data_IF_644374365453
#
_entry.id   IF_644374365453
#
_cell.length_a   1.000
_cell.length_b   1.000
_cell.length_c   1.000
_cell.angle_alpha   90.00
_cell.angle_beta   90.00
_cell.angle_gamma   90.00
#
_symmetry.space_group_name_H-M   'P 1'
#
loop_
_entity.id
_entity.type
_entity.pdbx_description
1 polymer ?
#
# COMPACT_ATOMS: atom_id res chain seq x y z
N UNK A 1 -37.46 -7.41 34.77
CA UNK A 1 -36.61 -7.29 36.00
C UNK A 1 -36.43 -5.72 36.31
N UNK A 2 -37.00 -5.22 36.72
CA UNK A 2 -37.71 -4.96 38.15
C UNK A 2 -36.22 -4.25 38.63
N UNK A 3 -36.13 -3.09 38.94
CA UNK A 3 -36.71 -1.63 39.94
C UNK A 3 -35.32 -2.04 41.18
N UNK A 4 -34.17 -1.59 41.15
CA UNK A 4 -33.42 -0.99 42.29
C UNK A 4 -33.43 0.54 42.16
N UNK A 5 -34.55 1.43 43.09
CA UNK A 5 -34.56 2.53 43.27
C UNK A 5 -34.19 2.87 44.73
N UNK A 6 -32.66 3.05 44.60
CA UNK A 6 -31.97 3.55 45.80
C UNK A 6 -32.25 4.89 46.41
N UNK A 7 -33.63 5.05 46.99
CA UNK A 7 -34.06 5.97 48.00
C UNK A 7 -32.98 6.58 48.73
N UNK A 8 -31.97 8.10 48.96
CA UNK A 8 -31.40 8.44 49.67
C UNK A 8 -31.85 9.41 50.48
N UNK A 9 -32.49 9.13 51.73
CA UNK A 9 -33.24 10.03 52.57
C UNK A 9 -31.99 10.41 53.27
N UNK A 10 -31.77 11.53 53.32
CA UNK A 10 -30.85 12.84 53.80
C UNK A 10 -31.32 13.42 55.06
N UNK A 11 -31.49 13.24 56.39
CA UNK A 11 -32.09 14.22 56.91
C UNK A 11 -31.43 15.20 57.91
N UNK A 12 -31.15 16.17 56.91
CA UNK A 12 -30.65 17.54 57.82
C UNK A 12 -31.29 17.94 58.72
N UNK A 13 -30.43 17.34 59.92
CA UNK A 13 -31.08 18.01 61.48
C UNK A 13 -30.64 19.19 61.76
N UNK A 14 -31.33 20.42 62.08
CA UNK A 14 -30.33 22.31 62.59
C UNK A 14 -30.73 22.07 63.54
N UNK A 15 -29.97 22.49 64.54
CA UNK A 15 -30.34 22.53 65.73
C UNK A 15 -30.89 23.92 66.41
N UNK A 16 -31.56 23.62 67.20
CA UNK A 16 -32.22 24.82 68.14
C UNK A 16 -33.11 25.97 67.69
N UNK A 17 -34.52 25.89 67.94
CA UNK A 17 -35.37 26.78 68.50
C UNK A 17 -36.77 26.10 68.11
N UNK A 18 -37.07 26.36 70.06
CA UNK A 18 -38.24 25.81 70.10
C UNK A 18 -39.49 26.84 69.95
N UNK A 19 -40.20 26.00 69.78
CA UNK A 19 -41.90 26.99 69.56
C UNK A 19 -42.01 27.19 67.97
N UNK A 20 -42.56 26.35 67.00
CA UNK A 20 -43.91 26.56 66.16
C UNK A 20 -44.20 24.88 65.48
N UNK A 21 -45.27 24.39 65.92
CA UNK A 21 -45.94 23.32 64.64
C UNK A 21 -45.97 23.89 63.50
N UNK A 22 -45.14 23.78 62.66
CA UNK A 22 -44.86 23.80 61.11
C UNK A 22 -44.72 22.64 60.89
N UNK A 23 -45.70 22.00 59.65
CA UNK A 23 -45.51 21.08 58.85
C UNK A 23 -43.76 21.30 57.78
N UNK A 24 -42.52 20.94 58.19
CA UNK A 24 -41.60 20.57 57.48
C UNK A 24 -42.18 20.36 56.30
N UNK A 25 -42.39 21.49 54.91
CA UNK A 25 -42.16 21.11 53.98
C UNK A 25 -40.92 20.28 53.63
N UNK A 26 -40.79 18.82 53.02
CA UNK A 26 -39.84 18.44 52.35
C UNK A 26 -40.14 18.15 51.31
N UNK A 27 -38.63 19.00 50.63
CA UNK A 27 -38.23 19.71 49.39
C UNK A 27 -37.91 18.23 48.90
N UNK A 28 -38.77 17.59 48.29
CA UNK A 28 -38.34 16.63 47.42
C UNK A 28 -37.43 16.98 45.90
N UNK A 29 -36.32 17.11 46.55
CA UNK A 29 -35.46 17.32 44.81
C UNK A 29 -34.92 16.05 44.06
N UNK A 30 -35.80 16.22 42.75
CA UNK A 30 -35.74 15.47 41.49
C UNK A 30 -34.67 15.36 41.19
N UNK A 31 -33.57 14.22 41.01
CA UNK A 31 -32.70 14.04 40.73
C UNK A 31 -32.31 14.10 39.38
N UNK A 32 -33.63 13.87 38.62
CA UNK A 32 -33.84 14.30 37.20
C UNK A 32 -33.97 15.59 37.29
N UNK A 33 -34.25 16.99 37.82
CA UNK A 33 -33.95 18.29 37.60
C UNK A 33 -32.27 19.00 37.49
N UNK A 34 -31.79 18.35 38.66
CA UNK A 34 -30.47 18.82 38.71
C UNK A 34 -29.57 18.11 37.80
N UNK A 35 -29.95 17.23 36.82
CA UNK A 35 -29.06 16.42 35.76
C UNK A 35 -29.69 17.69 34.40
N UNK A 36 -30.75 17.98 34.71
CA UNK A 36 -30.90 19.27 33.12
C UNK A 36 -30.18 20.59 33.14
N UNK A 37 -29.91 20.87 34.33
CA UNK A 37 -28.53 22.73 34.21
C UNK A 37 -27.14 21.95 34.28
N UNK A 38 -26.99 20.55 33.69
CA UNK A 38 -25.32 20.40 33.30
C UNK A 38 -25.28 19.48 32.51
N UNK A 39 -26.78 18.90 32.01
CA UNK A 39 -26.79 18.04 30.39
C UNK A 39 -26.13 18.64 29.66
N UNK A 40 -24.61 17.97 29.21
CA UNK A 40 -24.35 18.59 28.17
C UNK A 40 -25.86 18.43 26.56
N UNK A 41 -25.66 19.19 25.93
CA UNK A 41 -26.76 18.91 24.58
C UNK A 41 -26.58 18.07 23.81
N UNK A 42 -27.42 17.01 23.39
CA UNK A 42 -27.28 15.77 22.97
C UNK A 42 -26.59 15.50 22.02
N UNK A 43 -26.06 17.02 20.89
CA UNK A 43 -25.42 16.61 19.58
C UNK A 43 -24.13 16.85 20.44
N UNK A 44 -23.69 17.50 21.34
CA UNK A 44 -22.66 17.66 22.06
C UNK A 44 -21.80 15.75 22.66
N UNK A 45 -22.66 15.29 23.17
CA UNK A 45 -22.67 13.61 23.80
C UNK A 45 -22.47 12.89 22.96
N UNK A 46 -23.26 13.29 21.99
CA UNK A 46 -22.74 12.09 20.27
C UNK A 46 -21.66 12.83 19.80
N UNK A 47 -22.01 13.69 20.04
CA UNK A 47 -20.15 13.89 19.20
C UNK A 47 -19.00 13.38 19.76
N UNK A 48 -18.81 13.54 21.33
CA UNK A 48 -17.98 13.26 22.44
C UNK A 48 -18.24 11.51 22.13
N UNK A 49 -19.29 10.54 22.50
CA UNK A 49 -18.73 9.49 21.81
C UNK A 49 -18.79 9.20 20.63
N UNK A 50 -18.91 9.45 18.88
CA UNK A 50 -18.18 9.47 17.98
C UNK A 50 -16.87 9.67 17.82
N UNK A 51 -16.43 10.86 19.01
CA UNK A 51 -15.01 11.58 19.21
C UNK A 51 -14.21 9.99 19.76
N UNK A 52 -14.83 9.71 20.51
CA UNK A 52 -14.08 8.18 21.59
C UNK A 52 -13.82 7.39 20.79
N UNK A 53 -15.49 6.82 19.82
CA UNK A 53 -14.88 5.78 19.31
C UNK A 53 -14.35 5.79 18.38
N UNK A 54 -13.65 7.20 17.49
CA UNK A 54 -12.58 6.94 16.41
C UNK A 54 -11.37 7.01 17.34
N UNK A 55 -11.01 7.58 18.45
CA UNK A 55 -10.01 7.63 19.44
C UNK A 55 -9.50 6.35 19.29
N UNK A 56 -10.75 5.27 19.90
CA UNK A 56 -10.48 4.06 20.22
C UNK A 56 -10.14 3.12 19.22
N UNK A 57 -10.65 3.49 18.18
CA UNK A 57 -10.29 3.64 16.84
C UNK A 57 -9.05 3.16 16.47
N UNK A 58 -8.99 4.68 16.50
CA UNK A 58 -7.06 4.79 16.08
C UNK A 58 -6.16 4.02 17.06
N UNK A 59 -6.63 4.52 18.36
CA UNK A 59 -5.69 3.57 18.89
C UNK A 59 -5.51 1.64 18.90
N UNK A 60 -6.54 1.22 18.40
CA UNK A 60 -6.31 -0.27 17.95
C UNK A 60 -5.69 -0.59 16.50
N UNK A 61 -6.30 0.69 15.76
CA UNK A 61 -5.45 0.50 14.46
C UNK A 61 -3.94 0.47 14.94
N UNK A 62 -3.73 1.45 15.99
CA UNK A 62 -1.88 1.97 15.97
C UNK A 62 -1.54 0.80 16.68
N UNK A 63 -2.10 0.26 17.99
CA UNK A 63 -1.52 -1.44 18.80
C UNK A 63 -1.37 -2.16 17.47
N UNK A 64 -2.18 -2.32 16.73
CA UNK A 64 -2.29 -3.46 15.77
C UNK A 64 -0.99 -3.23 14.92
N UNK A 65 -1.20 -2.25 14.38
CA UNK A 65 0.43 -1.82 13.08
C UNK A 65 1.65 -2.02 13.93
N UNK A 66 1.52 -1.53 15.24
CA UNK A 66 2.46 -2.16 16.34
C UNK A 66 2.64 -3.28 16.32
N UNK A 67 1.91 -4.04 16.71
CA UNK A 67 1.95 -5.45 16.61
C UNK A 67 2.41 -6.24 15.50
N UNK A 68 1.78 -5.62 14.02
CA UNK A 68 2.21 -6.54 12.88
C UNK A 68 3.98 -6.06 12.42
N UNK A 69 4.40 -4.73 12.97
CA UNK A 69 5.69 -4.16 13.01
C UNK A 69 6.51 -5.29 13.70
N UNK A 70 6.07 -5.63 15.08
CA UNK A 70 7.23 -6.85 15.36
C UNK A 70 7.23 -8.34 15.08
N UNK A 71 6.51 -8.61 13.86
CA UNK A 71 6.23 -9.68 13.18
C UNK A 71 6.57 -9.17 11.47
N UNK A 72 7.12 -8.51 11.34
CA UNK A 72 7.72 -7.64 10.14
C UNK A 72 8.30 -8.85 8.74
N UNK A 73 8.82 -9.95 9.86
CA UNK A 73 9.77 -11.13 9.08
C UNK A 73 8.48 -11.97 8.59
N UNK A 74 7.32 -11.80 9.11
CA UNK A 74 6.62 -13.13 8.57
C UNK A 74 5.50 -12.07 7.95
N UNK A 75 5.47 -10.99 8.35
CA UNK A 75 4.12 -10.23 7.71
C UNK A 75 3.88 -10.01 6.50
N UNK A 76 5.30 -9.54 6.41
CA UNK A 76 5.68 -9.24 4.93
C UNK A 76 5.63 -9.54 3.71
N UNK A 77 6.11 -11.10 4.00
CA UNK A 77 6.46 -11.87 2.81
C UNK A 77 4.90 -12.46 2.46
N UNK A 78 4.04 -12.67 3.68
CA UNK A 78 3.06 -12.81 3.64
C UNK A 78 1.96 -11.97 2.64
N UNK A 79 2.22 -11.24 2.42
CA UNK A 79 1.35 -9.39 2.11
C UNK A 79 1.77 -9.65 0.78
N UNK A 80 3.20 -9.46 0.34
CA UNK A 80 4.07 -10.14 -0.67
C UNK A 80 2.87 -11.26 -1.73
N UNK A 81 3.21 -12.20 -0.82
CA UNK A 81 2.32 -13.38 -1.51
C UNK A 81 1.05 -13.28 -2.11
N UNK A 82 0.17 -12.35 -0.91
CA UNK A 82 -1.11 -12.21 -1.24
C UNK A 82 -1.41 -11.18 -2.44
N UNK A 83 -0.51 -10.32 -2.47
CA UNK A 83 -0.44 -9.29 -4.07
C UNK A 83 0.03 -10.27 -5.08
N UNK A 84 0.69 -11.19 -5.36
CA UNK A 84 0.99 -12.20 -6.47
C UNK A 84 0.14 -13.29 -6.63
N UNK A 85 -0.51 -13.70 -5.40
CA UNK A 85 -1.53 -14.32 -5.52
C UNK A 85 -2.98 -13.50 -6.33
N UNK A 86 -3.01 -12.37 -5.60
CA UNK A 86 -4.40 -11.63 -5.94
C UNK A 86 -4.42 -11.84 -7.51
N UNK A 87 -3.14 -11.01 -8.43
CA UNK A 87 -2.92 -11.35 -9.71
C UNK A 87 -2.41 -12.47 -10.49
N UNK A 88 -2.30 -13.16 -9.60
CA UNK A 88 -2.35 -14.88 -10.62
C UNK A 88 -3.09 -15.66 -10.40
N UNK A 89 -4.41 -15.62 -9.43
CA UNK A 89 -5.36 -16.37 -9.55
C UNK A 89 -6.40 -16.80 -10.63
N UNK A 90 -6.71 -15.33 -11.24
CA UNK A 90 -7.50 -16.12 -12.86
C UNK A 90 -7.04 -16.93 -13.26
N UNK A 91 -5.36 -17.09 -13.58
CA UNK A 91 -4.78 -18.47 -14.20
C UNK A 91 -4.91 -19.50 -13.29
N UNK A 92 -5.36 -19.52 -12.08
CA UNK A 92 -5.58 -21.20 -11.52
C UNK A 92 -6.72 -21.34 -11.85
N UNK A 93 -7.94 -20.39 -11.80
CA UNK A 93 -9.71 -20.42 -12.33
C UNK A 93 -9.62 -20.93 -13.83
N UNK A 94 -8.85 -19.90 -14.43
CA UNK A 94 -8.87 -21.06 -15.81
C UNK A 94 -8.34 -22.75 -16.04
N UNK A 95 -6.94 -22.82 -15.64
CA UNK A 95 -6.39 -23.78 -15.73
C UNK A 95 -7.70 -24.96 -15.36
N UNK A 96 -8.55 -24.49 -14.10
CA UNK A 96 -9.59 -24.98 -13.92
C UNK A 96 -10.92 -25.18 -14.55
N UNK A 97 -10.90 -24.54 -15.20
CA UNK A 97 -12.06 -24.66 -16.17
C UNK A 97 -11.92 -25.19 -17.13
N UNK A 98 -10.33 -25.51 -17.59
CA UNK A 98 -10.23 -26.70 -18.48
C UNK A 98 -10.04 -28.31 -17.92
N UNK A 99 -10.52 -28.11 -16.72
CA UNK A 99 -10.45 -29.73 -16.09
C UNK A 99 -9.51 -29.81 -15.22
N UNK A 100 -8.33 -28.97 -15.18
CA UNK A 100 -7.39 -29.13 -14.20
C UNK A 100 -7.80 -28.93 -12.84
N UNK A 101 -7.40 -30.18 -12.02
CA UNK A 101 -7.72 -29.92 -10.64
C UNK A 101 -7.16 -28.81 -9.62
N UNK A 102 -7.81 -27.98 -9.03
CA UNK A 102 -7.00 -26.40 -8.54
C UNK A 102 -5.56 -26.80 -7.77
N UNK A 103 -5.45 -27.94 -6.99
CA UNK A 103 -4.19 -28.05 -6.19
C UNK A 103 -3.06 -28.40 -7.76
N UNK A 104 -3.26 -28.97 -8.76
CA UNK A 104 -2.13 -28.64 -9.92
C UNK A 104 -2.05 -28.03 -10.63
N UNK A 105 -3.44 -27.00 -10.93
CA UNK A 105 -3.32 -25.63 -11.61
C UNK A 105 -2.74 -24.93 -10.33
N UNK A 106 -3.10 -24.86 -9.26
CA UNK A 106 -1.54 -23.84 -8.41
C UNK A 106 -0.04 -24.07 -8.32
N UNK A 107 -0.05 -25.28 -8.11
CA UNK A 107 1.41 -25.78 -8.39
C UNK A 107 1.93 -25.24 -9.95
N UNK A 108 1.15 -25.74 -10.82
CA UNK A 108 1.75 -25.19 -12.51
C UNK A 108 1.86 -23.20 -12.28
N UNK A 109 0.89 -22.78 -11.84
CA UNK A 109 1.28 -21.11 -11.63
C UNK A 109 2.10 -20.99 -10.75
N UNK A 110 2.32 -21.64 -9.81
CA UNK A 110 3.38 -21.29 -8.55
C UNK A 110 5.14 -21.79 -9.27
N UNK A 111 4.73 -22.60 -9.90
CA UNK A 111 6.21 -22.90 -10.68
C UNK A 111 6.41 -22.04 -11.65
N UNK A 112 5.53 -21.61 -12.48
CA UNK A 112 5.97 -20.60 -13.58
C UNK A 112 5.99 -19.50 -12.66
N UNK A 113 5.65 -18.76 -11.65
CA UNK A 113 5.73 -17.56 -10.83
C UNK A 113 7.30 -17.76 -10.54
N UNK A 114 7.90 -18.89 -9.79
CA UNK A 114 9.10 -19.44 -9.05
C UNK A 114 9.92 -19.13 -11.00
N UNK A 115 9.99 -19.66 -11.71
CA UNK A 115 10.45 -19.71 -12.79
C UNK A 115 11.03 -18.51 -13.47
N UNK A 116 10.02 -17.22 -13.20
CA UNK A 116 9.65 -16.57 -14.18
C UNK A 116 10.93 -15.32 -13.14
N UNK A 117 10.39 -15.81 -11.66
CA UNK A 117 11.49 -14.68 -10.70
C UNK A 117 12.71 -15.08 -10.60
N UNK A 118 13.21 -16.49 -10.55
CA UNK A 118 14.53 -16.40 -10.79
C UNK A 118 15.16 -16.01 -12.02
N UNK A 119 14.00 -16.51 -13.30
CA UNK A 119 14.73 -16.13 -14.39
C UNK A 119 15.09 -14.38 -14.37
N UNK A 120 14.55 -13.73 -13.48
CA UNK A 120 14.53 -12.22 -14.00
C UNK A 120 15.77 -11.48 -12.71
N UNK A 121 15.46 -12.45 -11.56
CA UNK A 121 16.64 -12.23 -10.50
C UNK A 121 18.05 -12.66 -10.72
N UNK A 122 18.40 -13.68 -11.87
CA UNK A 122 19.49 -14.17 -12.20
C UNK A 122 19.55 -13.20 -13.59
N UNK A 123 19.03 -12.35 -14.51
CA UNK A 123 19.28 -11.54 -15.39
C UNK A 123 20.33 -10.92 -14.68
N UNK A 124 19.29 -10.36 -13.75
CA UNK A 124 19.86 -9.04 -13.12
C UNK A 124 20.97 -9.22 -12.15
N UNK A 125 21.25 -10.66 -11.69
CA UNK A 125 22.35 -10.60 -10.65
C UNK A 125 23.62 -11.23 -11.84
N UNK A 126 23.43 -11.42 -13.07
CA UNK A 126 24.65 -11.44 -14.18
C UNK A 126 24.88 -10.49 -14.58
N UNK A 127 23.68 -9.29 -15.12
CA UNK A 127 24.04 -8.20 -15.25
C UNK A 127 24.94 -7.30 -14.60
N UNK A 128 24.64 -7.57 -13.33
CA UNK A 128 25.57 -6.74 -11.93
C UNK A 128 26.51 -7.03 -12.01
N UNK A 129 26.45 -8.39 -11.30
CA UNK A 129 28.27 -9.30 -11.56
C UNK A 129 29.27 -9.25 -12.69
N UNK A 130 28.35 -9.53 -13.99
CA UNK A 130 29.73 -9.16 -14.79
C UNK A 130 29.96 -7.69 -15.55
N UNK A 131 29.85 -6.83 -14.68
CA UNK A 131 29.95 -5.63 -14.88
C UNK A 131 30.42 -4.41 -13.92
N UNK A 132 30.20 -5.49 -12.34
CA UNK A 132 30.16 -4.72 -11.05
C UNK A 132 31.43 -3.60 -10.74
N UNK A 133 32.84 -3.74 -11.47
CA UNK A 133 34.06 -3.03 -11.37
C UNK A 133 33.76 -2.19 -12.43
N UNK A 134 33.03 -1.90 -13.82
CA UNK A 134 32.49 -1.10 -14.66
C UNK A 134 31.79 -0.31 -14.67
N UNK A 135 30.90 -0.47 -13.86
CA UNK A 135 29.63 -0.08 -12.96
C UNK A 135 29.77 1.25 -11.97
N UNK A 136 30.67 0.69 -11.46
CA UNK A 136 30.94 1.82 -10.18
C UNK A 136 32.02 2.69 -10.57
N UNK A 137 32.65 2.55 -11.70
CA UNK A 137 33.97 3.56 -12.15
C UNK A 137 32.73 4.49 -13.63
N UNK A 138 32.25 3.71 -14.14
CA UNK A 138 30.94 4.56 -15.07
C UNK A 138 29.89 5.48 -14.31
N UNK A 139 29.77 4.68 -13.23
CA UNK A 139 29.03 5.77 -12.32
C UNK A 139 29.78 7.08 -11.90
N UNK A 140 30.61 7.08 -11.59
CA UNK A 140 31.63 7.96 -10.77
C UNK A 140 32.06 9.30 -12.02
N UNK A 141 32.48 8.28 -13.41
CA UNK A 141 32.78 8.96 -14.68
C UNK A 141 31.27 9.93 -14.44
N UNK A 142 30.88 9.34 -15.17
CA UNK A 142 29.09 10.04 -15.23
C UNK A 142 28.84 11.19 -13.94
N UNK A 143 28.75 10.76 -12.97
CA UNK A 143 29.20 11.75 -11.87
C UNK A 143 29.80 13.20 -11.98
N UNK A 144 30.84 12.63 -12.43
CA UNK A 144 31.92 13.63 -12.89
C UNK A 144 31.23 14.65 -14.49
N UNK A 145 31.16 14.01 -15.19
CA UNK A 145 30.38 14.72 -16.62
C UNK A 145 29.03 16.16 -16.14
N UNK A 146 28.55 15.52 -15.36
CA UNK A 146 27.28 16.07 -14.08
C UNK A 146 28.37 17.33 -13.92
N UNK A 147 28.95 17.06 -13.06
CA UNK A 147 30.11 17.79 -12.46
C UNK A 147 30.30 19.37 -13.44
N UNK A 148 31.14 18.73 -14.75
CA UNK A 148 31.68 19.97 -15.79
C UNK A 148 30.17 20.64 -16.32
N UNK A 149 29.43 19.76 -16.58
CA UNK A 149 28.35 19.92 -17.39
C UNK A 149 28.16 21.54 -16.18
N UNK A 150 27.25 21.63 -14.83
CA UNK A 150 26.63 22.30 -13.85
C UNK A 150 27.89 23.67 -13.92
N UNK A 151 28.91 23.06 -13.85
CA UNK A 151 30.14 24.17 -13.88
C UNK A 151 29.92 25.03 -15.27
N UNK A 152 29.84 24.06 -16.81
CA UNK A 152 29.57 25.16 -17.39
C UNK A 152 28.52 26.18 -17.58
N UNK A 153 27.84 25.89 -16.55
CA UNK A 153 26.29 26.57 -16.41
C UNK A 153 26.46 27.60 -15.69
N UNK A 154 27.37 28.05 -15.10
CA UNK A 154 27.74 28.95 -14.51
C UNK A 154 27.12 28.76 -12.76
N UNK A 155 26.61 27.70 -12.42
CA UNK A 155 26.44 27.41 -10.89
C UNK A 155 27.56 27.44 -9.78
N UNK A 156 27.87 28.28 -8.95
CA UNK A 156 28.54 28.79 -7.73
C UNK A 156 29.38 27.33 -7.81
N UNK A 157 30.86 26.83 -7.98
CA UNK A 157 31.35 25.61 -7.62
C UNK A 157 31.00 25.44 -6.55
N UNK A 158 30.77 26.03 -5.33
CA UNK A 158 30.99 25.62 -3.59
C UNK A 158 28.90 24.99 -3.63
N UNK A 159 28.31 25.51 -4.23
CA UNK A 159 26.81 24.80 -3.94
C UNK A 159 27.07 23.60 -5.08
N UNK A 160 27.47 23.63 -6.07
CA UNK A 160 27.12 22.18 -7.22
C UNK A 160 28.33 21.32 -6.42
N UNK A 161 29.33 21.25 -6.01
CA UNK A 161 30.25 20.40 -5.01
C UNK A 161 29.45 19.26 -4.11
N UNK A 162 28.70 20.95 -3.13
CA UNK A 162 27.70 20.16 -2.33
C UNK A 162 26.81 19.20 -2.68
N UNK A 163 26.05 19.87 -3.89
CA UNK A 163 24.84 19.11 -4.01
C UNK A 163 25.46 17.57 -4.83
N UNK A 164 26.52 17.95 -5.50
CA UNK A 164 26.87 16.73 -6.44
C UNK A 164 27.60 15.81 -5.32
N UNK A 165 28.34 16.17 -3.91
CA UNK A 165 28.51 15.45 -2.90
C UNK A 165 27.23 14.81 -2.62
N UNK A 166 26.17 15.29 -1.99
CA UNK A 166 25.04 14.85 -1.84
C UNK A 166 24.60 13.62 -2.89
N UNK A 167 24.28 14.19 -4.09
CA UNK A 167 23.95 13.34 -5.12
C UNK A 167 24.87 12.09 -5.19
N UNK A 168 26.00 12.56 -5.19
CA UNK A 168 26.80 11.13 -5.58
C UNK A 168 27.15 10.33 -4.28
N UNK A 169 27.14 10.61 -3.04
CA UNK A 169 26.67 9.86 -2.01
C UNK A 169 25.40 9.34 -2.06
N UNK A 170 24.36 9.77 -2.37
CA UNK A 170 22.98 9.36 -2.63
C UNK A 170 22.77 7.73 -3.59
N UNK A 171 23.42 8.38 -4.82
CA UNK A 171 23.40 7.49 -5.50
C UNK A 171 24.51 5.99 -5.23
N UNK A 172 25.99 6.55 -4.95
CA UNK A 172 26.97 5.45 -3.99
C UNK A 172 26.34 5.07 -3.55
N UNK A 173 25.10 5.34 -2.07
CA UNK A 173 24.90 4.33 -1.00
C UNK A 173 23.48 3.83 -1.80
N UNK A 174 22.79 4.47 -2.35
CA UNK A 174 21.57 3.61 -3.01
C UNK A 174 22.29 2.22 -3.98
N UNK A 175 23.08 2.61 -5.11
CA UNK A 175 24.04 1.46 -5.40
C UNK A 175 25.24 0.71 -4.75
N UNK A 176 25.52 1.07 -3.79
CA UNK A 176 26.40 0.45 -2.52
C UNK A 176 24.63 -0.46 -1.98
N UNK A 177 23.94 -0.02 -1.41
CA UNK A 177 22.52 -1.13 -0.83
C UNK A 177 22.37 -1.72 -1.64
N UNK A 178 22.33 -1.82 -3.21
CA UNK A 178 21.86 -2.78 -4.28
C UNK A 178 23.07 -3.99 -4.06
N UNK A 179 23.95 -3.31 -4.43
CA UNK A 179 25.45 -4.24 -4.63
C UNK A 179 25.49 -4.94 -3.00
N UNK A 180 25.64 -4.45 -2.02
CA UNK A 180 25.69 -4.76 -0.53
C UNK A 180 24.66 -5.36 -0.21
N UNK A 181 23.24 -5.23 -0.89
CA UNK A 181 22.03 -5.50 -0.54
C UNK A 181 21.86 -7.25 -1.37
N UNK A 182 22.26 -7.00 -2.32
CA UNK A 182 22.61 -8.59 -3.44
C UNK A 182 24.15 -9.41 -2.74
N UNK A 183 25.19 -8.79 -2.73
CA UNK A 183 26.16 -9.41 -2.42
C UNK A 183 27.05 -9.60 -1.11
N UNK A 184 25.77 -8.71 0.05
CA UNK A 184 26.69 -8.53 1.05
C UNK A 184 26.13 -9.29 2.31
N UNK A 185 27.10 -10.25 1.77
CA UNK A 185 27.32 -11.07 3.48
C UNK A 185 25.80 -12.33 3.75
N UNK A 186 26.65 -13.46 4.08
CA UNK A 186 26.10 -14.56 4.57
C UNK A 186 24.52 -14.26 5.37
N UNK A 187 24.45 -13.35 5.98
CA UNK A 187 23.27 -13.12 6.78
C UNK A 187 22.18 -12.36 6.04
N UNK A 188 22.53 -11.86 5.17
CA UNK A 188 21.65 -10.91 4.43
C UNK A 188 20.81 -11.96 3.26
N UNK A 189 21.63 -12.62 2.66
CA UNK A 189 21.32 -14.25 1.92
C UNK A 189 20.59 -14.90 2.69
N UNK A 190 21.04 -15.27 3.75
CA UNK A 190 19.81 -16.04 5.21
C UNK A 190 18.35 -15.07 4.98
N UNK A 191 18.80 -14.18 5.04
CA UNK A 191 17.26 -13.19 5.52
C UNK A 191 16.37 -13.11 4.48
N UNK A 192 17.34 -12.95 2.88
CA UNK A 192 16.27 -13.16 2.00
C UNK A 192 15.79 -14.23 1.01
N UNK A 193 16.83 -16.11 1.42
CA UNK A 193 15.95 -17.07 1.34
C UNK A 193 14.93 -17.49 2.56
N UNK A 194 15.00 -16.47 3.73
CA UNK A 194 13.67 -16.41 4.24
C UNK A 194 12.70 -16.20 3.81
N UNK A 195 12.80 -15.21 3.64
CA UNK A 195 12.01 -13.92 2.86
C UNK A 195 11.36 -14.64 1.30
N UNK A 196 12.33 -15.19 0.70
CA UNK A 196 11.74 -15.70 -0.47
C UNK A 196 10.85 -17.12 0.02
N UNK A 197 11.54 -17.84 0.86
CA UNK A 197 11.01 -19.15 1.20
C UNK A 197 9.37 -18.60 2.31
N UNK A 198 8.94 -17.91 2.99
CA UNK A 198 8.10 -17.93 3.17
C UNK A 198 6.93 -17.20 2.11
N UNK A 199 7.69 -16.56 1.49
CA UNK A 199 6.50 -15.94 -0.13
C UNK A 199 6.09 -16.77 -0.39
N UNK A 200 7.07 -17.79 -0.86
CA UNK A 200 6.91 -19.12 -1.71
C UNK A 200 5.90 -20.02 -1.22
N UNK A 201 5.96 -19.94 0.36
CA UNK A 201 4.94 -21.32 0.87
C UNK A 201 3.81 -20.65 1.02
N UNK A 202 3.78 -19.50 1.25
CA UNK A 202 2.16 -18.22 1.26
C UNK A 202 1.62 -18.28 0.48
N UNK A 203 2.69 -17.89 -0.73
CA UNK A 203 1.92 -17.89 -2.47
C UNK A 203 1.41 -19.37 -2.66
N UNK A 204 1.35 -20.55 -2.53
CA UNK A 204 1.78 -21.83 -3.10
C UNK A 204 0.16 -22.07 -1.98
N UNK A 205 0.13 -21.74 -0.64
CA UNK A 205 -1.15 -22.62 -0.21
C UNK A 205 -2.41 -21.13 -0.25
N UNK A 206 -2.20 -19.42 -0.53
CA UNK A 206 -2.97 -18.83 -0.61
C UNK A 206 -3.62 -18.71 -2.31
N UNK A 207 -2.82 -19.94 -3.26
CA UNK A 207 -3.49 -19.92 -4.34
C UNK A 207 -4.23 -21.06 -4.27
N UNK A 208 -3.82 -22.23 -3.80
CA UNK A 208 -4.28 -23.62 -3.32
C UNK A 208 -5.58 -23.33 -2.76
N UNK A 209 -5.55 -22.83 -1.59
CA UNK A 209 -6.90 -23.13 -0.56
C UNK A 209 -7.43 -21.16 -0.50
N UNK A 210 -7.54 -20.51 -1.41
CA UNK A 210 -8.19 -19.53 -1.42
C UNK A 210 -9.34 -19.47 -1.23
N UNK A 211 -10.66 -20.66 -1.32
CA UNK A 211 -11.42 -20.74 -1.16
C UNK A 211 -12.40 -21.38 0.29
N UNK A 212 -11.29 -21.75 1.17
CA UNK A 212 -10.57 -22.11 2.54
C UNK A 212 -10.65 -20.75 3.25
N UNK A 213 -9.63 -20.47 2.76
CA UNK A 213 -8.80 -19.00 3.55
C UNK A 213 -10.68 -18.07 3.61
N UNK A 214 -10.97 -17.86 2.54
CA UNK A 214 -11.85 -16.99 2.42
C UNK A 214 -13.19 -17.28 3.37
N UNK A 215 -13.99 -18.50 2.88
CA UNK A 215 -14.80 -18.38 4.29
C UNK A 215 -14.24 -18.54 5.80
N UNK A 216 -12.85 -18.60 5.63
CA UNK A 216 -12.84 -18.74 7.18
C UNK A 216 -12.94 -17.58 7.39
N UNK A 217 -12.40 -16.12 6.69
CA UNK A 217 -12.52 -15.24 6.79
C UNK A 217 -13.43 -14.19 7.27
N UNK A 218 -14.67 -14.90 5.87
CA UNK A 218 -15.73 -14.12 6.07
C UNK A 218 -16.77 -14.55 7.59
N UNK A 219 -16.17 -16.03 8.16
CA UNK A 219 -16.84 -15.98 9.54
C UNK A 219 -16.37 -15.67 10.46
N UNK A 220 -15.40 -15.27 10.49
CA UNK A 220 -14.65 -14.28 11.89
C UNK A 220 -14.47 -12.57 11.36
N UNK A 221 -15.02 -12.26 10.84
CA UNK A 221 -15.37 -10.65 10.21
C UNK A 221 -16.19 -10.08 11.20
N UNK A 222 -17.03 -10.96 12.26
CA UNK A 222 -17.85 -10.46 13.85
C UNK A 222 -18.80 -9.83 12.39
N UNK A 223 -18.94 -10.09 11.11
CA UNK A 223 -20.33 -8.75 10.17
C UNK A 223 -21.53 -9.83 9.95
N UNK A 224 -22.53 -10.17 9.53
CA UNK A 224 -22.83 -11.13 8.75
C UNK A 224 -22.28 -11.77 7.49
N UNK A 225 -22.36 -12.86 7.40
CA UNK A 225 -21.20 -13.94 6.22
C UNK A 225 -21.85 -13.31 4.57
N UNK A 226 -23.47 -12.67 4.08
CA UNK A 226 -23.67 -12.01 2.98
C UNK A 226 -22.19 -10.70 3.25
N UNK A 227 -22.48 -9.89 4.00
CA UNK A 227 -21.82 -9.09 3.96
C UNK A 227 -20.43 -9.13 3.62
N UNK A 228 -19.67 -9.80 4.60
CA UNK A 228 -18.36 -10.14 4.82
C UNK A 228 -18.03 -10.97 3.86
N UNK A 229 -18.69 -11.84 3.10
CA UNK A 229 -18.50 -11.89 1.54
C UNK A 229 -18.60 -10.85 0.41
N UNK A 230 -19.18 -9.56 0.78
CA UNK A 230 -18.89 -8.82 0.04
C UNK A 230 -17.85 -8.02 -0.01
N UNK A 231 -17.67 -7.19 1.33
CA UNK A 231 -16.77 -6.80 1.73
C UNK A 231 -15.22 -7.44 1.06
N UNK A 232 -15.16 -8.68 1.22
CA UNK A 232 -13.95 -9.53 0.92
C UNK A 232 -13.50 -9.25 -0.66
N UNK A 233 -15.00 -9.91 -1.19
CA UNK A 233 -15.21 -9.82 -2.59
C UNK A 233 -14.33 -8.47 -3.53
N UNK A 234 -15.07 -7.16 -2.93
CA UNK A 234 -14.72 -6.15 -2.96
C UNK A 234 -12.95 -5.89 -2.74
N UNK A 235 -12.31 -5.87 -1.59
CA UNK A 235 -11.23 -5.64 -1.70
C UNK A 235 -9.98 -6.51 -2.25
N UNK A 236 -10.54 -8.45 -2.39
CA UNK A 236 -9.68 -9.05 -3.22
C UNK A 236 -9.96 -8.70 -4.89
N UNK A 237 -10.99 -7.83 -5.34
CA UNK A 237 -11.41 -7.25 -6.67
C UNK A 237 -10.33 -6.17 -6.89
N UNK A 238 -10.73 -5.35 -6.05
CA UNK A 238 -10.04 -3.78 -6.02
C UNK A 238 -8.34 -4.09 -5.62
N UNK A 239 -7.87 -5.28 -5.42
CA UNK A 239 -6.46 -5.55 -5.12
C UNK A 239 -5.53 -6.15 -6.41
N UNK A 240 -6.89 -6.78 -7.06
CA UNK A 240 -6.54 -7.76 -8.76
C UNK A 240 -6.45 -6.88 -9.58
N UNK A 241 -7.47 -6.06 -9.53
CA UNK A 241 -7.36 -4.89 -10.61
C UNK A 241 -6.35 -3.51 -10.25
N UNK A 242 -5.99 -3.52 -9.24
CA UNK A 242 -4.79 -2.29 -8.99
C UNK A 242 -3.78 -3.49 -9.53
N UNK A 243 -3.36 -4.53 -9.18
CA UNK A 243 -1.80 -4.88 -9.32
C UNK A 243 -1.95 -5.72 -10.55
N UNK A 244 -2.73 -5.83 -11.68
CA UNK A 244 -2.85 -6.39 -12.91
C UNK A 244 -2.88 -4.65 -13.96
N UNK A 245 -3.12 -3.83 -13.33
CA UNK A 245 -2.70 -2.65 -13.70
C UNK A 245 -1.85 -2.20 -13.70
N UNK A 246 -0.85 -2.44 -12.82
CA UNK A 246 0.88 -1.99 -12.34
C UNK A 246 1.18 -3.17 -13.16
N UNK A 247 0.93 -4.40 -12.62
CA UNK A 247 2.09 -5.20 -14.02
C UNK A 247 1.71 -4.70 -15.12
N UNK A 248 0.71 -4.18 -16.09
CA UNK A 248 0.86 -4.07 -17.47
C UNK A 248 1.35 -2.99 -17.74
N UNK A 249 1.24 -1.58 -16.51
CA UNK A 249 1.77 -0.44 -16.94
C UNK A 249 3.34 -0.50 -17.18
N UNK A 250 3.48 -1.54 -15.60
CA UNK A 250 5.32 -1.94 -15.56
C UNK A 250 5.85 -2.67 -16.65
N UNK A 251 5.44 -3.24 -17.02
CA UNK A 251 5.69 -4.31 -18.39
C UNK A 251 5.80 -3.62 -19.32
N UNK A 252 4.53 -2.96 -19.76
CA UNK A 252 4.94 -1.87 -20.69
C UNK A 252 6.17 -0.71 -20.75
N UNK A 253 6.32 -0.20 -19.76
CA UNK A 253 7.20 0.86 -19.17
C UNK A 253 8.74 0.26 -19.71
N UNK A 254 8.65 -0.91 -19.17
CA UNK A 254 10.05 -1.93 -18.91
C UNK A 254 10.47 -1.93 -20.15
N UNK A 255 9.47 -2.55 -21.10
CA UNK A 255 9.76 -2.88 -22.48
C UNK A 255 10.14 -1.65 -22.85
N UNK A 256 9.40 -0.69 -23.28
CA UNK A 256 9.99 0.74 -23.89
C UNK A 256 11.09 1.41 -23.73
N UNK A 257 11.46 1.21 -22.13
CA UNK A 257 12.87 1.89 -21.17
C UNK A 257 14.11 0.64 -22.29
N UNK A 258 13.94 -0.22 -22.10
CA UNK A 258 14.73 -1.94 -22.43
C UNK A 258 14.87 -1.60 -23.52
N UNK A 259 14.20 -1.68 -24.35
CA UNK A 259 13.83 -1.62 -25.98
C UNK A 259 14.98 0.17 -26.79
N UNK A 260 14.19 1.17 -26.03
CA UNK A 260 15.60 1.96 -25.92
C UNK A 260 16.77 2.37 -25.83
N UNK A 261 16.91 1.69 -24.56
CA UNK A 261 18.34 1.17 -23.84
C UNK A 261 19.44 0.30 -24.99
N UNK A 262 18.45 -0.59 -25.10
CA UNK A 262 19.08 -1.58 -26.39
C UNK A 262 19.55 -0.74 -27.85
N UNK A 263 18.79 -0.09 -27.96
CA UNK A 263 18.62 0.43 -29.57
C UNK A 263 19.92 1.43 -29.75
N UNK A 264 20.07 2.10 -28.53
CA UNK A 264 20.29 3.29 -27.94
C UNK A 264 22.27 2.81 -27.99
N UNK A 265 22.60 1.64 -27.69
CA UNK A 265 23.43 0.71 -27.39
C UNK A 265 23.95 0.75 -25.99
N UNK A 266 23.28 1.32 -24.93
CA UNK A 266 23.73 1.48 -24.01
C UNK A 266 23.67 0.17 -23.07
N UNK A 267 24.81 -0.28 -21.60
CA UNK A 267 25.11 -1.55 -21.47
C UNK A 267 23.49 -1.65 -20.41
N UNK A 268 24.08 -3.27 -20.03
CA UNK A 268 22.33 -3.48 -19.39
C UNK A 268 21.32 -3.55 -19.27
N UNK A 269 21.04 -3.43 -21.04
CA UNK A 269 19.23 -3.42 -21.21
C UNK A 269 18.24 -3.81 -20.79
N UNK A 270 18.58 -4.96 -20.26
CA UNK A 270 18.32 -5.95 -19.98
C UNK A 270 17.73 -5.95 -18.60
N UNK A 271 18.79 -5.36 -17.71
CA UNK A 271 19.23 -5.15 -16.22
C UNK A 271 18.13 -3.53 -16.08
N UNK A 272 18.00 -2.96 -16.92
CA UNK A 272 17.60 -1.23 -16.78
C UNK A 272 16.19 -1.82 -17.06
N UNK A 273 15.53 -2.73 -17.44
CA UNK A 273 14.07 -3.51 -18.14
C UNK A 273 14.19 -3.93 -16.86
N UNK A 274 14.05 -4.39 -16.44
CA UNK A 274 14.35 -5.73 -14.74
C UNK A 274 13.84 -4.40 -13.65
N UNK A 275 14.89 -3.49 -13.55
CA UNK A 275 14.41 -2.80 -12.48
C UNK A 275 13.70 -1.86 -12.87
N UNK A 276 13.34 -1.28 -14.28
CA UNK A 276 12.18 -0.11 -14.46
C UNK A 276 10.99 -1.23 -14.42
N UNK A 277 10.44 -2.22 -14.20
CA UNK A 277 9.03 -3.50 -14.27
C UNK A 277 9.57 -3.48 -12.28
N UNK A 278 10.38 -3.60 -11.67
CA UNK A 278 10.32 -4.03 -10.32
C UNK A 278 10.07 -2.69 -9.15
N UNK A 279 10.86 -1.71 -10.15
CA UNK A 279 10.20 -0.02 -10.03
C UNK A 279 8.64 0.23 -10.01
N UNK A 280 8.45 0.00 -11.10
CA UNK A 280 6.94 0.37 -10.94
C UNK A 280 5.56 -0.07 -10.46
N UNK A 281 5.90 -1.31 -9.15
CA UNK A 281 5.17 -1.74 -8.32
C UNK A 281 5.38 -0.81 -7.23
N UNK A 282 6.32 0.15 -6.72
CA UNK A 282 6.55 1.45 -6.06
C UNK A 282 5.76 2.75 -6.71
N UNK A 283 4.84 2.86 -6.03
CA UNK A 283 4.23 4.24 -6.73
C UNK A 283 5.13 5.54 -6.44
N UNK A 284 5.36 6.39 -7.85
CA UNK A 284 5.91 7.18 -8.04
C UNK A 284 7.74 7.35 -7.52
N UNK A 285 7.75 7.03 -6.88
CA UNK A 285 9.48 6.60 -5.95
C UNK A 285 9.77 5.75 -7.31
N UNK A 286 9.13 4.82 -7.44
CA UNK A 286 10.29 3.76 -8.66
C UNK A 286 10.15 4.20 -9.66
N UNK A 287 9.05 4.67 -10.18
CA UNK A 287 9.93 5.46 -11.88
C UNK A 287 10.55 6.17 -12.06
N UNK A 288 11.00 6.86 -10.82
CA UNK A 288 11.88 7.89 -10.41
C UNK A 288 13.56 6.95 -10.59
N UNK A 289 13.30 6.22 -9.74
CA UNK A 289 14.42 5.51 -9.11
C UNK A 289 15.31 4.76 -10.29
N UNK A 290 14.12 4.18 -10.88
CA UNK A 290 14.46 3.51 -12.16
C UNK A 290 14.55 4.12 -13.41
N UNK A 291 14.39 5.69 -13.66
CA UNK A 291 14.60 6.64 -14.68
C UNK A 291 15.61 7.04 -14.12
N UNK A 292 16.49 7.30 -13.24
CA UNK A 292 17.70 7.94 -12.96
C UNK A 292 18.70 7.11 -13.15
N UNK A 293 18.52 5.76 -12.59
CA UNK A 293 19.42 4.42 -12.77
C UNK A 293 19.73 4.47 -14.42
N UNK A 294 18.38 3.88 -15.48
CA UNK A 294 18.82 3.93 -16.73
C UNK A 294 19.64 5.23 -17.07
N UNK A 295 19.06 6.61 -16.83
CA UNK A 295 20.05 7.65 -17.61
C UNK A 295 21.61 7.72 -17.21
N UNK A 296 21.77 6.93 -15.18
CA UNK A 296 23.12 7.34 -15.79
C UNK A 296 24.26 5.72 -15.67
N UNK A 297 23.15 4.54 -16.37
CA UNK A 297 24.00 4.19 -16.68
C UNK A 297 24.19 4.30 -18.12
N UNK A 298 23.38 4.44 -18.91
CA UNK A 298 23.60 5.64 -20.08
C UNK A 298 24.72 6.41 -20.00
N UNK A 299 24.68 7.45 -18.96
CA UNK A 299 25.99 8.53 -19.39
C UNK A 299 27.28 7.60 -18.73
N UNK A 300 27.53 6.78 -18.36
CA UNK A 300 28.61 6.31 -17.62
C UNK A 300 28.96 5.31 -18.60
N UNK A 301 27.92 4.61 -19.84
CA UNK A 301 28.47 3.43 -20.29
C UNK A 301 28.54 4.05 -22.04
N UNK A 302 27.83 5.31 -22.36
CA UNK A 302 27.32 5.21 -23.48
C UNK A 302 27.87 6.75 -23.99
N UNK A 303 27.91 7.55 -22.80
CA UNK A 303 28.41 8.97 -23.25
C UNK A 303 27.28 10.07 -23.10
N UNK A 304 26.85 11.29 -22.75
CA UNK A 304 26.58 12.06 -22.51
C UNK A 304 24.52 12.18 -23.74
N UNK A 305 24.97 12.44 -24.50
CA UNK A 305 24.15 12.36 -25.65
C UNK A 305 23.18 11.10 -26.12
N UNK A 306 23.58 10.05 -25.29
CA UNK A 306 22.90 8.75 -25.40
C UNK A 306 22.25 8.92 -23.90
N UNK A 307 22.56 9.29 -22.78
CA UNK A 307 21.98 9.64 -21.98
C UNK A 307 20.74 10.65 -21.83
N UNK A 308 21.33 12.02 -22.48
CA UNK A 308 20.35 12.66 -23.03
C UNK A 308 18.73 12.04 -23.50
N UNK A 309 18.98 11.25 -24.76
CA UNK A 309 18.34 10.10 -25.40
C UNK A 309 17.69 9.13 -24.56
N UNK A 310 18.52 8.26 -23.89
CA UNK A 310 17.08 7.25 -22.59
C UNK A 310 16.76 8.45 -21.77
N UNK A 311 17.32 9.81 -21.09
CA UNK A 311 16.36 10.23 -20.63
C UNK A 311 14.74 10.76 -21.00
N UNK A 312 14.77 11.06 -22.45
CA UNK A 312 13.97 11.13 -23.53
C UNK A 312 12.90 10.33 -23.54
N UNK A 313 13.26 9.07 -23.65
CA UNK A 313 12.41 7.53 -23.51
C UNK A 313 11.69 7.32 -22.22
N UNK A 314 12.76 7.59 -21.21
CA UNK A 314 12.38 7.58 -19.85
C UNK A 314 11.23 8.60 -19.52
N UNK A 315 11.31 9.53 -19.61
CA UNK A 315 10.29 10.73 -19.82
C UNK A 315 8.96 10.59 -20.63
N UNK A 316 9.04 9.87 -21.99
CA UNK A 316 8.20 9.37 -22.83
C UNK A 316 7.37 8.17 -21.98
N UNK A 317 8.08 7.18 -21.43
CA UNK A 317 7.45 5.92 -21.35
C UNK A 317 6.61 6.19 -20.12
N UNK A 318 7.31 6.94 -19.09
CA UNK A 318 6.34 7.55 -17.59
C UNK A 318 5.76 8.54 -17.78
N UNK A 319 5.55 9.64 -18.85
CA UNK A 319 4.62 10.47 -19.04
C UNK A 319 4.09 10.10 -20.02
N UNK A 320 3.72 10.58 -21.27
CA UNK A 320 3.01 10.34 -22.41
C UNK A 320 2.48 9.25 -22.69
N UNK A 321 3.05 8.30 -22.40
CA UNK A 321 2.82 6.61 -22.91
C UNK A 321 2.15 6.14 -21.92
N UNK A 322 2.28 6.29 -20.27
CA UNK A 322 2.20 5.55 -19.55
C UNK A 322 0.69 6.28 -19.14
N UNK A 323 0.56 7.90 -19.68
CA UNK A 323 -0.71 7.98 -19.65
C UNK A 323 -1.94 7.37 -20.32
N UNK A 324 -1.68 6.98 -21.85
CA UNK A 324 -2.00 6.29 -22.53
C UNK A 324 -2.88 4.64 -22.23
N UNK A 325 -1.90 4.04 -21.20
CA UNK A 325 -1.87 3.03 -20.98
C UNK A 325 -2.72 2.36 -19.91
N UNK A 326 -2.34 3.52 -18.74
CA UNK A 326 -3.24 3.91 -17.67
C UNK A 326 -4.60 3.99 -17.73
N UNK A 327 -5.35 4.29 -18.16
CA UNK A 327 -6.66 3.88 -18.21
C UNK A 327 -7.20 2.65 -19.07
N UNK A 328 -6.39 1.98 -19.80
CA UNK A 328 -6.80 0.96 -20.42
C UNK A 328 -6.62 -0.35 -18.98
N UNK A 329 -5.39 -0.62 -18.85
CA UNK A 329 -4.73 -1.11 -17.69
C UNK A 329 -5.66 -1.15 -16.41
N UNK A 330 -5.65 0.17 -15.73
CA UNK A 330 -6.58 0.58 -14.09
C UNK A 330 -8.01 0.09 -14.80
N UNK A 331 -8.16 0.10 -15.81
CA UNK A 331 -10.03 0.46 -16.42
C UNK A 331 -11.05 1.06 -15.37
N UNK A 332 -11.98 0.83 -14.76
CA UNK A 332 -12.92 1.00 -14.07
C UNK A 332 -12.35 0.95 -12.55
N UNK A 333 -11.23 0.24 -12.00
CA UNK A 333 -10.64 0.08 -10.87
C UNK A 333 -10.35 1.30 -10.28
N UNK A 334 -9.80 2.20 -10.71
CA UNK A 334 -9.48 3.76 -10.40
C UNK A 334 -10.07 4.46 -10.91
N UNK A 335 -11.45 4.89 -10.12
CA UNK A 335 -12.38 5.68 -10.31
C UNK A 335 -12.25 6.97 -9.31
N UNK A 336 -10.63 7.18 -8.86
CA UNK A 336 -9.81 7.49 -7.63
C UNK A 336 -9.29 8.68 -8.30
N UNK A 337 -9.29 10.22 -7.60
CA UNK A 337 -8.30 11.32 -7.94
C UNK A 337 -7.20 11.36 -7.35
N UNK A 338 -6.14 11.39 -8.44
CA UNK A 338 -4.97 11.60 -8.13
C UNK A 338 -4.08 11.80 -7.19
N UNK A 339 -4.72 12.84 -6.90
CA UNK A 339 -4.33 13.68 -5.36
C UNK A 339 -4.59 12.47 -3.77
N UNK A 340 -5.79 11.82 -3.85
CA UNK A 340 -6.07 11.18 -2.58
C UNK A 340 -5.49 9.81 -2.93
N UNK A 341 -5.08 9.64 -3.98
CA UNK A 341 -3.89 8.35 -4.09
C UNK A 341 -2.80 8.91 -3.48
N UNK A 342 -2.23 10.18 -3.94
CA UNK A 342 -0.77 10.38 -3.47
C UNK A 342 -0.72 10.62 -2.20
N UNK A 343 -1.83 11.24 -1.74
CA UNK A 343 -1.92 11.24 -0.08
C UNK A 343 -1.94 10.02 0.49
N UNK A 344 -2.56 9.46 0.16
CA UNK A 344 -2.95 7.84 0.69
C UNK A 344 -1.74 6.81 0.95
N UNK A 345 -1.13 6.99 -0.40
CA UNK A 345 0.55 6.49 -0.65
C UNK A 345 0.92 7.17 0.61
N UNK A 346 1.63 8.37 0.53
CA UNK A 346 2.46 9.06 1.38
C UNK A 346 2.45 8.73 2.63
N UNK A 347 0.92 8.78 2.98
CA UNK A 347 0.10 8.55 4.55
C UNK A 347 0.65 7.18 4.81
N UNK A 348 0.29 6.26 4.24
CA UNK A 348 0.61 4.71 4.24
C UNK A 348 2.17 4.12 4.20
N UNK A 349 3.14 4.90 3.39
CA UNK A 349 4.25 5.03 3.76
C UNK A 349 4.71 4.82 5.18
N UNK A 350 4.29 6.35 5.53
CA UNK A 350 4.43 7.04 6.54
C UNK A 350 4.44 6.31 7.86
N UNK A 351 2.95 5.73 7.99
CA UNK A 351 2.56 4.56 9.01
C UNK A 351 2.83 3.02 8.74
N UNK A 352 3.16 2.48 7.61
CA UNK A 352 3.47 1.18 7.18
C UNK A 352 4.82 0.61 6.15
N UNK A 353 5.30 1.98 6.49
CA UNK A 353 6.52 1.81 5.14
C UNK A 353 6.35 1.35 4.27
N UNK A 354 6.77 0.64 3.72
CA UNK A 354 7.14 -0.05 2.11
C UNK A 354 5.34 -0.53 1.94
N UNK A 355 5.26 -1.62 3.02
CA UNK A 355 3.66 -2.27 2.80
C UNK A 355 2.83 -0.95 2.32
N UNK A 356 2.57 -0.07 3.36
CA UNK A 356 1.69 0.89 3.21
C UNK A 356 1.82 1.86 2.10
N UNK A 357 3.29 1.57 1.70
CA UNK A 357 3.40 2.67 0.60
C UNK A 357 2.86 2.03 -0.98
N UNK A 358 2.69 0.58 -0.67
CA UNK A 358 2.33 -0.13 -1.84
C UNK A 358 0.86 -0.70 -1.97
N UNK A 359 0.06 -1.13 -0.57
CA UNK A 359 -1.08 -1.21 -0.22
C UNK A 359 -2.20 -0.22 -0.48
N UNK A 360 -1.56 1.51 -0.17
CA UNK A 360 -2.64 2.31 -0.07
C UNK A 360 -3.75 2.42 -1.13
N UNK A 361 -2.68 2.21 -1.81
CA UNK A 361 -4.02 2.66 -3.49
C UNK A 361 -5.01 1.83 -3.40
N UNK A 362 -4.51 0.60 -3.45
CA UNK A 362 -5.74 -0.42 -3.75
C UNK A 362 -7.23 -0.31 -2.77
N UNK A 363 -5.93 -0.42 -1.19
CA UNK A 363 -6.67 -0.34 -0.25
C UNK A 363 -8.03 1.26 0.21
N UNK A 364 -7.53 2.34 -0.56
CA UNK A 364 -8.06 3.15 -0.45
C UNK A 364 -9.21 2.98 -1.62
N UNK A 365 -8.80 2.48 -2.49
CA UNK A 365 -10.14 2.10 -3.53
C UNK A 365 -10.99 1.23 -3.46
N UNK A 366 -10.54 -0.06 -2.58
CA UNK A 366 -11.90 -1.12 -1.72
C UNK A 366 -12.22 -0.20 -0.67
N UNK A 367 -11.82 0.68 -0.01
CA UNK A 367 -12.73 1.72 1.31
C UNK A 367 -14.02 2.47 0.23
N UNK A 368 -13.28 3.00 -1.13
CA UNK A 368 -14.36 4.33 -1.40
C UNK A 368 -15.55 3.08 -2.05
N UNK A 369 -15.45 2.27 -3.07
CA UNK A 369 -16.38 0.89 -3.32
C UNK A 369 -17.54 0.55 -2.33
N UNK A 370 -16.81 0.12 -0.98
CA UNK A 370 -17.84 -0.39 -0.01
C UNK A 370 -18.29 0.80 0.44
N UNK A 371 -17.62 2.12 0.63
CA UNK A 371 -18.84 2.90 0.82
C UNK A 371 -19.54 3.61 -0.14
N UNK A 372 -19.20 3.56 -1.39
CA UNK A 372 -20.76 3.15 -2.23
C UNK A 372 -21.58 2.52 -2.31
N UNK A 373 -21.51 1.21 -2.05
CA UNK A 373 -22.30 0.57 -1.79
C UNK A 373 -23.46 0.25 -0.89
N UNK A 374 -22.95 0.50 0.36
CA UNK A 374 -23.52 1.21 1.69
C UNK A 374 -24.29 2.13 1.68
N UNK A 375 -23.97 3.19 0.76
CA UNK A 375 -24.80 4.37 0.69
C UNK A 375 -25.70 4.12 -0.66
N UNK A 376 -25.92 3.23 -1.48
CA UNK A 376 -26.85 2.88 -2.44
C UNK A 376 -27.68 1.81 -1.98
N UNK A 377 -27.03 1.01 -0.79
CA UNK A 377 -28.48 -0.02 -0.09
C UNK A 377 -29.05 0.84 1.11
N UNK A 378 -28.91 1.88 1.55
CA UNK A 378 -29.40 2.87 2.56
C UNK A 378 -30.28 3.51 1.78
N UNK A 379 -30.06 4.09 0.39
CA UNK A 379 -30.91 5.01 -0.87
C UNK A 379 -32.19 4.12 -0.84
N UNK A 380 -31.57 2.57 -1.21
CA UNK A 380 -33.31 1.59 -1.80
C UNK A 380 -33.86 1.34 -0.92
N UNK A 381 -33.04 0.74 0.23
CA UNK A 381 -34.37 0.88 1.38
C UNK A 381 -35.33 2.23 1.88
N UNK A 382 -34.37 3.45 2.07
CA UNK A 382 -35.41 4.48 1.88
C UNK A 382 -36.21 5.13 0.73
N UNK A 383 -36.20 4.46 -0.17
CA UNK A 383 -36.60 4.56 -0.98
C UNK A 383 -37.74 3.48 -0.85
N UNK A 384 -37.97 1.95 -0.82
CA UNK A 384 -38.66 1.18 -0.80
C UNK A 384 -39.40 1.72 0.94
N UNK A 385 -39.18 2.35 1.52
CA UNK A 385 -39.99 2.98 2.81
C UNK A 385 -40.65 3.80 2.44
N UNK A 386 -40.63 4.60 1.54
CA UNK A 386 -41.26 6.04 1.01
C UNK A 386 -42.29 5.71 0.30
N UNK A 387 -42.21 4.63 -0.71
CA UNK A 387 -43.55 4.18 -1.53
C UNK A 387 -43.84 2.91 -0.95
N UNK A 388 -44.39 2.83 -0.05
CA UNK A 388 -45.37 1.65 0.58
C UNK A 388 -46.23 1.11 -0.86
N UNK A 389 -46.04 -0.09 -0.75
CA UNK A 389 -47.07 -0.56 -1.77
C UNK A 389 -48.83 -0.45 -1.82
N UNK A 390 -49.83 -0.02 -2.49
CA UNK A 390 -51.20 0.20 -2.20
C UNK A 390 -51.53 -1.28 -2.14
N UNK A 391 -52.21 -1.25 -0.93
CA UNK A 391 -52.98 -2.63 -0.26
C UNK A 391 -53.73 -2.63 -0.75
#
# INVERSE_FOLDING_TARGET
MSERRAILRGKLRRPGREGAEGEGEVIEIDPGELSGMFAAPQWLRDLGFSAWLLVGAAAALIGAIWLLSLTETIVLPVIVAGIIASVTSPLVDWLRRRGIPRGIGSGLVFLAIIAVGVGVGLLVLAGIASQADSLSDRLREGASEIESWVGDLGVNSTTAANANADASASISNGFSALTHGLLGGVDKLASLAVFLSFTALSLFFLLKDAPTIGGFVERHLGVPVPLARSILGRVAGSMRGYFLGVTIVSLWSSTIVGAGALLLGVPLPGTIAAVTFVGGFVPYLGAWAAGAFAVLIALGGAGPETALAVAVVVLMANGVLQQLVQPIAYGAALKLHPLAVLIATIAGGCLFGTVGLVLAAPLLSAAVRISADIREAEGEEQAADADPAPA
#
